data_IF_022744134117
#
_entry.id   IF_022744134117
#
_cell.length_a   1.000
_cell.length_b   1.000
_cell.length_c   1.000
_cell.angle_alpha   90.00
_cell.angle_beta   90.00
_cell.angle_gamma   90.00
#
_symmetry.space_group_name_H-M   'P 1'
#
loop_
_entity.id
_entity.type
_entity.pdbx_description
1 polymer ?
#
# COMPACT_ATOMS: atom_id res chain seq x y z
N UNK A 1 0.12 74.37 -33.47
CA UNK A 1 -0.70 75.03 -34.41
C UNK A 1 -1.86 74.78 -33.57
N UNK A 2 -3.36 75.63 -33.49
CA UNK A 2 -4.69 75.43 -33.01
C UNK A 2 -4.89 74.45 -32.52
N UNK A 3 -5.53 74.16 -31.35
CA UNK A 3 -6.59 73.63 -30.40
C UNK A 3 -7.96 73.36 -31.24
N UNK A 4 -9.25 72.65 -31.48
CA UNK A 4 -10.07 72.88 -30.13
C UNK A 4 -10.23 71.24 -30.16
N UNK A 5 -11.14 70.94 -28.68
CA UNK A 5 -12.21 71.28 -27.71
C UNK A 5 -13.30 70.47 -29.10
N UNK A 6 -14.44 70.01 -28.00
CA UNK A 6 -14.73 70.00 -26.54
C UNK A 6 -16.01 68.64 -26.87
N UNK A 7 -16.42 68.18 -25.70
CA UNK A 7 -16.61 68.91 -23.62
C UNK A 7 -15.68 67.41 -23.16
N UNK A 8 -16.76 66.80 -21.76
CA UNK A 8 -17.39 67.54 -20.47
C UNK A 8 -16.87 67.09 -19.23
N UNK A 9 -17.14 67.82 -18.11
CA UNK A 9 -18.09 67.67 -17.68
C UNK A 9 -19.20 66.17 -16.79
N UNK A 10 -19.10 66.19 -15.55
CA UNK A 10 -18.49 67.21 -14.11
C UNK A 10 -18.13 65.96 -12.85
N UNK A 11 -17.43 66.50 -12.21
CA UNK A 11 -17.53 66.59 -10.71
C UNK A 11 -18.03 65.15 -10.38
N UNK A 12 -17.22 64.94 -8.80
CA UNK A 12 -16.63 64.84 -7.65
C UNK A 12 -15.89 64.65 -6.55
N UNK A 13 -15.05 65.34 -5.84
CA UNK A 13 -14.31 64.90 -5.25
C UNK A 13 -14.37 64.44 -3.95
N UNK A 14 -13.84 63.72 -2.83
CA UNK A 14 -13.25 64.20 -1.52
C UNK A 14 -12.15 63.33 -1.43
N UNK A 15 -11.02 64.30 -0.48
CA UNK A 15 -9.69 63.48 -0.34
C UNK A 15 -9.49 63.29 1.19
N UNK A 16 -8.59 62.83 1.78
CA UNK A 16 -8.03 63.01 3.06
C UNK A 16 -6.25 61.96 2.68
N UNK A 17 -5.43 62.78 3.34
CA UNK A 17 -4.10 62.22 3.12
C UNK A 17 -3.16 62.00 4.80
N UNK A 18 -2.48 61.32 4.50
CA UNK A 18 -1.42 61.08 5.23
C UNK A 18 -1.13 60.42 6.78
N UNK A 19 -0.76 58.89 6.93
CA UNK A 19 0.29 59.15 7.93
C UNK A 19 1.34 57.74 7.37
N UNK A 20 2.59 57.80 7.82
CA UNK A 20 3.58 56.75 8.02
C UNK A 20 3.53 55.91 9.10
N UNK A 21 3.48 54.73 9.45
CA UNK A 21 3.96 53.60 10.55
C UNK A 21 4.66 52.62 9.42
N UNK A 22 6.22 53.00 9.34
CA UNK A 22 6.44 51.85 8.74
C UNK A 22 7.06 50.33 9.86
N UNK A 23 5.80 49.17 10.29
CA UNK A 23 5.92 48.60 11.19
C UNK A 23 6.60 47.42 10.62
N UNK A 24 8.18 46.85 10.28
CA UNK A 24 8.92 46.12 10.59
C UNK A 24 8.40 45.05 11.19
N UNK A 25 7.52 43.94 10.90
CA UNK A 25 7.23 42.73 11.51
C UNK A 25 8.57 41.91 11.58
N UNK A 26 9.37 41.83 12.59
CA UNK A 26 10.39 41.11 13.28
C UNK A 26 9.80 39.90 13.72
N UNK A 27 9.50 38.67 12.39
CA UNK A 27 9.28 37.82 13.41
C UNK A 27 9.86 37.43 14.35
N UNK A 28 10.43 37.40 15.24
CA UNK A 28 11.39 36.95 16.39
C UNK A 28 11.31 35.39 16.06
N UNK A 29 12.15 34.55 15.62
CA UNK A 29 12.34 33.68 15.70
C UNK A 29 12.29 32.95 17.30
N UNK A 30 11.49 32.36 17.56
CA UNK A 30 11.26 31.73 19.07
C UNK A 30 12.20 30.09 18.54
N UNK A 31 13.44 30.05 18.99
CA UNK A 31 13.69 29.25 18.90
C UNK A 31 13.60 28.18 20.37
N UNK A 32 12.22 27.55 20.06
CA UNK A 32 11.90 26.82 21.58
C UNK A 32 13.08 25.58 21.86
N UNK A 33 14.07 26.69 22.44
CA UNK A 33 15.03 25.52 23.29
C UNK A 33 14.87 25.03 23.96
N UNK A 34 13.88 23.84 24.54
CA UNK A 34 12.96 23.16 25.48
C UNK A 34 13.36 21.75 25.25
N UNK A 35 14.71 21.16 25.07
CA UNK A 35 15.01 19.98 25.13
C UNK A 35 14.22 19.32 26.50
N UNK A 36 13.18 19.07 26.58
CA UNK A 36 12.67 17.93 26.95
C UNK A 36 12.77 16.79 26.75
N UNK A 37 13.30 15.94 27.48
CA UNK A 37 13.96 14.96 27.51
C UNK A 37 13.08 13.64 27.27
N UNK A 38 12.20 13.59 25.93
CA UNK A 38 11.15 12.81 25.87
C UNK A 38 11.72 11.41 25.13
N UNK A 39 11.26 10.34 25.92
CA UNK A 39 11.61 8.95 25.83
C UNK A 39 10.70 8.45 24.25
N UNK A 40 11.56 8.17 22.84
CA UNK A 40 11.09 7.34 22.04
C UNK A 40 11.30 5.97 21.86
N UNK A 41 11.07 5.21 21.01
CA UNK A 41 10.92 3.86 20.62
C UNK A 41 12.42 3.74 19.86
N UNK A 42 13.74 3.21 20.52
CA UNK A 42 14.54 2.69 20.13
C UNK A 42 15.01 1.25 19.59
N UNK A 43 15.52 1.31 18.43
CA UNK A 43 16.01 -0.41 18.29
C UNK A 43 17.66 -0.55 18.33
N UNK A 44 18.07 -1.16 19.26
CA UNK A 44 19.58 -1.18 19.98
C UNK A 44 19.92 -2.94 19.45
N UNK A 45 20.82 -2.53 18.99
CA UNK A 45 21.85 -4.02 18.92
C UNK A 45 22.91 -4.13 19.22
N UNK A 46 22.80 -5.87 20.44
CA UNK A 46 23.68 -5.76 20.73
C UNK A 46 24.51 -6.92 20.49
N UNK A 47 25.74 -7.21 20.72
CA UNK A 47 26.35 -8.48 20.20
C UNK A 47 25.62 -9.87 21.14
N UNK A 48 26.19 -11.04 20.71
CA UNK A 48 25.61 -12.17 20.77
C UNK A 48 25.60 -12.79 22.46
N UNK A 49 24.77 -12.83 22.98
CA UNK A 49 24.41 -13.52 24.33
C UNK A 49 25.46 -14.53 24.27
N UNK A 50 26.59 -13.59 25.72
CA UNK A 50 27.36 -15.30 25.81
C UNK A 50 27.04 -16.62 26.15
N UNK A 51 27.03 -17.57 25.60
CA UNK A 51 26.89 -18.94 25.77
C UNK A 51 27.47 -19.60 26.94
N UNK A 52 28.23 -18.48 27.53
CA UNK A 52 28.57 -19.46 28.95
C UNK A 52 27.57 -20.68 29.91
N UNK A 53 28.41 -21.76 30.34
CA UNK A 53 27.40 -22.85 30.36
C UNK A 53 27.27 -22.37 31.84
N UNK A 54 26.82 -21.35 32.84
CA UNK A 54 26.49 -21.46 34.42
C UNK A 54 25.72 -20.06 34.26
N UNK A 55 25.35 -19.36 33.03
CA UNK A 55 24.03 -18.57 32.60
C UNK A 55 22.89 -19.12 32.62
N UNK A 56 22.09 -18.77 33.87
CA UNK A 56 20.61 -19.41 34.11
C UNK A 56 19.90 -18.25 33.89
N UNK A 57 20.30 -17.11 32.96
CA UNK A 57 19.28 -15.88 32.45
C UNK A 57 18.86 -16.30 31.14
N UNK A 58 18.01 -16.13 31.10
CA UNK A 58 17.11 -15.98 29.68
C UNK A 58 17.72 -14.67 28.55
N UNK A 59 17.17 -15.17 27.33
CA UNK A 59 17.91 -14.10 26.30
C UNK A 59 17.14 -12.00 26.42
N UNK A 60 15.94 -12.66 26.24
CA UNK A 60 14.60 -11.26 27.46
C UNK A 60 15.54 -11.15 28.64
N UNK A 61 15.87 -11.47 29.45
CA UNK A 61 16.33 -11.41 30.60
C UNK A 61 17.53 -10.16 30.68
N UNK A 62 18.42 -10.68 29.82
CA UNK A 62 19.71 -10.62 29.16
C UNK A 62 19.72 -8.87 28.61
N UNK A 63 18.72 -8.98 27.32
CA UNK A 63 18.54 -7.52 26.90
C UNK A 63 17.57 -6.99 28.21
N UNK A 64 16.87 -6.96 28.81
CA UNK A 64 16.25 -6.45 30.31
C UNK A 64 17.64 -5.27 30.91
N UNK A 65 18.44 -6.61 31.24
CA UNK A 65 19.71 -6.13 31.88
C UNK A 65 20.59 -4.69 31.27
N UNK A 66 20.53 -4.32 30.22
CA UNK A 66 20.85 -3.05 29.35
C UNK A 66 19.65 -2.11 29.26
N UNK A 67 18.64 -2.02 30.13
CA UNK A 67 17.86 -1.07 30.45
C UNK A 67 18.11 -0.58 31.82
N UNK A 68 18.36 1.05 32.21
CA UNK A 68 18.29 1.47 33.52
C UNK A 68 17.13 0.78 34.01
N UNK A 69 17.41 0.73 35.45
CA UNK A 69 16.48 0.33 36.54
C UNK A 69 15.48 1.43 36.73
N UNK A 70 15.31 2.43 36.64
CA UNK A 70 14.80 3.67 36.66
C UNK A 70 13.16 3.48 35.23
N UNK A 71 13.78 2.69 34.85
CA UNK A 71 12.39 2.21 33.66
C UNK A 71 11.55 0.55 33.93
N UNK A 72 10.60 1.17 34.59
CA UNK A 72 9.53 -0.25 34.95
C UNK A 72 9.03 -0.79 33.95
N UNK A 73 9.11 -0.06 32.73
CA UNK A 73 8.10 -0.19 31.38
C UNK A 73 8.95 -0.28 30.44
N UNK A 74 10.90 -0.07 30.62
CA UNK A 74 11.56 0.17 29.48
C UNK A 74 11.46 -0.55 28.20
N UNK A 75 11.68 -2.23 27.79
CA UNK A 75 11.82 -3.03 27.51
C UNK A 75 10.40 -3.32 26.51
N UNK A 76 10.29 -2.92 25.09
CA UNK A 76 9.11 -3.16 24.35
C UNK A 76 9.57 -4.49 23.70
N UNK A 77 10.86 -5.12 23.06
CA UNK A 77 10.55 -6.71 22.44
C UNK A 77 12.04 -6.71 22.52
N UNK A 78 12.37 -8.13 22.75
CA UNK A 78 13.31 -8.75 22.60
C UNK A 78 13.33 -9.64 21.54
N UNK A 79 14.80 -9.50 20.52
CA UNK A 79 14.90 -10.08 19.46
C UNK A 79 16.13 -10.73 19.12
N UNK A 80 15.88 -12.56 18.87
CA UNK A 80 16.92 -13.38 18.92
C UNK A 80 17.28 -14.55 18.06
N UNK A 81 16.21 -13.78 16.58
CA UNK A 81 16.38 -14.76 15.23
C UNK A 81 16.02 -13.52 14.17
N UNK A 82 15.65 -12.21 14.33
CA UNK A 82 15.63 -11.65 13.18
C UNK A 82 16.86 -10.13 13.48
N UNK A 83 17.62 -10.22 14.65
CA UNK A 83 18.90 -9.77 14.92
C UNK A 83 19.41 -10.52 16.41
N UNK A 84 20.13 -9.84 17.35
CA UNK A 84 20.79 -10.22 18.33
C UNK A 84 20.19 -8.17 18.54
N UNK A 85 18.99 -7.98 19.53
CA UNK A 85 18.96 -6.66 19.81
C UNK A 85 17.63 -6.52 20.26
N UNK A 86 17.38 -5.59 21.15
CA UNK A 86 15.74 -5.04 21.37
C UNK A 86 15.23 -4.10 21.00
N UNK A 87 14.09 -3.57 21.53
CA UNK A 87 13.09 -2.04 20.94
C UNK A 87 13.04 -1.74 22.21
N UNK A 88 13.16 -0.46 22.76
CA UNK A 88 13.18 0.08 24.01
C UNK A 88 12.46 1.57 24.01
N UNK A 89 11.51 1.72 25.34
CA UNK A 89 11.41 3.19 25.35
C UNK A 89 12.74 4.21 25.67
N UNK A 90 13.54 4.70 25.50
CA UNK A 90 14.42 5.70 25.48
C UNK A 90 14.70 6.94 25.55
N UNK A 91 15.69 7.51 25.94
CA UNK A 91 15.99 8.84 26.03
C UNK A 91 17.67 8.94 25.56
N UNK A 92 18.10 10.11 24.51
CA UNK A 92 19.26 10.17 23.53
C UNK A 92 20.36 9.98 25.01
N UNK A 93 20.26 10.11 26.03
CA UNK A 93 21.27 10.48 26.59
C UNK A 93 21.40 9.09 27.59
N UNK A 94 19.90 8.45 27.37
CA UNK A 94 19.78 6.55 27.98
C UNK A 94 20.46 5.79 26.85
N UNK A 95 20.60 6.24 25.56
CA UNK A 95 21.10 5.64 24.67
C UNK A 95 22.69 6.10 24.48
N UNK A 96 23.04 7.51 24.89
CA UNK A 96 24.49 7.54 24.91
C UNK A 96 25.26 6.80 26.38
N UNK A 97 24.59 6.30 27.38
CA UNK A 97 24.95 5.71 28.25
C UNK A 97 24.70 4.18 27.88
N UNK A 98 23.95 3.83 27.10
CA UNK A 98 24.36 2.17 26.02
C UNK A 98 25.62 2.11 25.43
N UNK A 99 25.93 3.19 25.23
CA UNK A 99 27.21 2.93 23.53
C UNK A 99 27.89 2.98 24.65
N UNK A 100 28.27 3.48 25.84
CA UNK A 100 29.59 2.98 26.44
C UNK A 100 30.16 1.23 27.19
N UNK A 101 28.89 0.19 26.95
CA UNK A 101 28.90 -0.90 26.99
C UNK A 101 29.66 -1.95 25.74
N UNK A 102 30.73 -2.39 26.31
CA UNK A 102 31.56 -3.69 25.59
C UNK A 102 30.78 -4.20 24.23
N UNK A 103 29.27 -4.49 25.12
CA UNK A 103 28.49 -5.75 24.37
C UNK A 103 27.25 -4.52 23.00
N UNK A 104 27.34 -3.09 23.46
CA UNK A 104 26.70 -2.50 22.21
C UNK A 104 27.17 -2.27 21.21
N UNK A 105 26.69 -2.45 20.00
CA UNK A 105 26.74 -2.11 18.83
C UNK A 105 26.22 -1.33 17.60
N UNK A 106 25.09 -0.73 17.97
CA UNK A 106 24.40 0.36 17.59
C UNK A 106 22.74 0.57 17.99
N UNK A 107 22.52 1.77 17.83
CA UNK A 107 21.26 2.31 18.29
C UNK A 107 20.84 3.01 17.36
N UNK A 108 19.65 2.84 16.99
CA UNK A 108 18.63 4.06 16.19
C UNK A 108 16.97 4.41 16.30
N UNK A 109 16.56 5.32 16.36
CA UNK A 109 14.76 5.25 16.60
C UNK A 109 14.57 4.39 15.63
N UNK A 110 13.51 4.40 16.45
CA UNK A 110 12.30 3.43 15.45
C UNK A 110 11.84 4.49 14.60
N UNK A 111 11.12 3.92 13.28
CA UNK A 111 10.35 4.55 12.52
C UNK A 111 9.09 4.11 11.97
N UNK A 112 8.44 5.25 12.05
CA UNK A 112 6.78 4.98 11.29
C UNK A 112 7.18 5.00 10.19
N UNK A 113 6.97 3.83 9.62
CA UNK A 113 6.90 3.57 7.84
C UNK A 113 5.48 4.21 7.55
N UNK A 114 5.99 5.13 6.06
CA UNK A 114 4.38 5.24 5.52
C UNK A 114 3.38 4.54 4.72
N UNK A 115 2.29 3.86 4.37
CA UNK A 115 1.51 3.50 3.61
C UNK A 115 2.09 4.22 2.01
N UNK A 116 3.02 3.87 0.94
CA UNK A 116 3.81 4.17 -0.31
C UNK A 116 3.29 3.57 -1.10
N UNK A 117 2.01 3.49 -1.68
CA UNK A 117 1.69 3.03 -2.89
C UNK A 117 2.13 3.72 -4.31
N UNK A 118 2.37 5.11 -3.73
CA UNK A 118 2.85 5.92 -4.61
C UNK A 118 4.27 5.74 -5.17
N UNK A 119 4.99 5.42 -4.14
CA UNK A 119 6.54 5.04 -4.32
C UNK A 119 6.74 3.89 -4.89
N UNK A 120 6.12 2.40 -4.58
CA UNK A 120 6.03 1.46 -4.99
C UNK A 120 7.13 1.11 -6.50
N UNK A 121 6.45 1.07 -7.54
CA UNK A 121 6.94 1.48 -9.22
C UNK A 121 8.26 2.06 -9.02
N UNK A 122 9.07 3.44 -7.99
CA UNK A 122 9.93 4.06 -8.15
C UNK A 122 11.19 3.24 -7.67
N UNK A 123 10.51 2.55 -6.24
CA UNK A 123 11.32 1.88 -5.85
C UNK A 123 12.06 0.40 -6.65
N UNK A 124 10.95 -0.04 -6.84
CA UNK A 124 11.63 -1.25 -7.93
C UNK A 124 12.57 -0.95 -8.82
N UNK A 125 12.38 0.18 -9.16
CA UNK A 125 13.36 1.26 -10.50
C UNK A 125 12.54 0.54 -11.74
N UNK A 126 11.07 0.63 -11.79
CA UNK A 126 10.11 -0.02 -12.93
C UNK A 126 10.35 1.86 -14.04
N UNK A 127 10.15 2.97 -13.52
CA UNK A 127 10.14 4.31 -13.78
C UNK A 127 11.54 4.34 -14.13
N UNK A 128 12.58 3.75 -13.94
CA UNK A 128 13.95 4.15 -14.38
C UNK A 128 14.52 4.32 -15.72
N UNK A 129 14.77 5.52 -16.19
CA UNK A 129 14.91 5.62 -17.59
C UNK A 129 16.15 4.68 -18.19
N UNK A 130 16.92 4.08 -17.22
CA UNK A 130 17.68 3.21 -17.65
C UNK A 130 17.68 2.03 -18.00
N UNK A 131 16.71 1.52 -17.44
CA UNK A 131 15.97 0.34 -17.28
C UNK A 131 14.74 -0.09 -18.34
N UNK A 132 14.50 1.06 -18.70
CA UNK A 132 13.29 0.75 -19.77
C UNK A 132 12.36 -0.26 -19.37
N UNK A 133 11.99 -0.88 -18.27
CA UNK A 133 11.25 -2.30 -18.09
C UNK A 133 9.58 -1.86 -18.44
N UNK A 134 9.18 -1.01 -18.65
CA UNK A 134 7.74 -0.70 -18.46
C UNK A 134 7.40 -0.22 -20.05
N UNK A 135 8.30 0.90 -20.20
CA UNK A 135 8.12 1.48 -21.54
C UNK A 135 8.70 0.54 -22.85
N UNK A 136 9.70 -0.45 -22.52
CA UNK A 136 10.40 -1.56 -23.34
C UNK A 136 9.68 -3.13 -23.44
N UNK A 137 10.10 -4.04 -22.92
CA UNK A 137 9.71 -5.28 -23.29
C UNK A 137 8.46 -5.96 -22.08
N UNK A 138 8.17 -4.90 -20.84
CA UNK A 138 6.85 -4.83 -20.36
C UNK A 138 5.54 -4.14 -21.12
N UNK A 139 5.73 -3.14 -21.86
CA UNK A 139 4.91 -2.50 -22.24
C UNK A 139 3.74 -2.00 -21.63
N UNK A 140 3.68 -1.81 -20.01
CA UNK A 140 3.51 -1.48 -19.03
C UNK A 140 2.00 -2.71 -18.68
N UNK A 141 1.88 -3.60 -19.34
CA UNK A 141 1.31 -4.72 -18.91
C UNK A 141 0.27 -5.11 -20.25
N UNK A 142 0.23 -3.88 -21.32
CA UNK A 142 -0.76 -3.89 -22.09
C UNK A 142 -1.44 -5.47 -23.17
N UNK A 143 -2.11 -5.84 -23.03
CA UNK A 143 -3.43 -6.77 -23.30
C UNK A 143 -2.80 -8.01 -22.43
N UNK A 144 -2.27 -7.87 -21.03
CA UNK A 144 -2.25 -8.74 -20.02
C UNK A 144 -3.60 -8.86 -19.74
N UNK A 145 -4.56 -9.50 -19.17
CA UNK A 145 -5.82 -10.24 -18.05
C UNK A 145 -5.37 -10.23 -16.60
N UNK A 146 -5.37 -9.65 -15.72
CA UNK A 146 -5.45 -10.03 -14.46
C UNK A 146 -6.69 -10.55 -13.70
N UNK A 147 -6.31 -11.64 -13.43
CA UNK A 147 -7.46 -12.25 -12.62
C UNK A 147 -7.59 -11.90 -10.96
N UNK A 148 -8.53 -11.07 -10.36
CA UNK A 148 -8.17 -10.88 -9.07
C UNK A 148 -9.65 -11.48 -8.06
N UNK A 149 -9.42 -12.67 -7.35
CA UNK A 149 -9.92 -13.02 -6.78
C UNK A 149 -10.03 -12.63 -5.11
N UNK A 150 -11.00 -12.28 -4.63
CA UNK A 150 -10.69 -11.06 -3.92
C UNK A 150 -12.70 -10.49 -3.17
N UNK A 151 -12.71 -9.50 -2.57
CA UNK A 151 -13.83 -8.74 -2.29
C UNK A 151 -14.72 -7.73 -3.24
N UNK A 152 -14.18 -8.58 -4.52
CA UNK A 152 -14.80 -7.19 -5.48
C UNK A 152 -14.26 -5.94 -6.14
N UNK A 153 -14.92 -4.99 -6.80
CA UNK A 153 -14.43 -3.85 -7.12
C UNK A 153 -14.78 -2.27 -6.84
N UNK A 154 -14.46 -1.49 -6.51
CA UNK A 154 -14.85 -0.43 -6.88
C UNK A 154 -14.84 0.42 -8.41
N UNK A 155 -16.04 0.06 -9.15
CA UNK A 155 -15.52 0.13 -10.74
C UNK A 155 -15.34 1.17 -10.76
N UNK A 156 -15.95 2.27 -10.59
CA UNK A 156 -16.02 4.06 -10.33
C UNK A 156 -14.60 4.64 -10.32
N UNK A 157 -13.67 3.88 -8.94
CA UNK A 157 -12.41 4.32 -8.68
C UNK A 157 -11.34 5.32 -9.85
N UNK A 158 -10.72 6.23 -9.19
CA UNK A 158 -9.66 6.41 -10.64
C UNK A 158 -9.02 6.28 -10.86
N UNK A 159 -8.38 5.19 -10.09
CA UNK A 159 -7.64 3.92 -10.73
C UNK A 159 -7.91 2.70 -11.54
N UNK A 160 -8.83 2.91 -12.12
CA UNK A 160 -9.82 2.45 -13.17
C UNK A 160 -10.14 2.60 -14.17
N UNK A 161 -10.52 3.90 -14.40
CA UNK A 161 -10.58 4.57 -16.00
C UNK A 161 -9.77 3.65 -16.75
N UNK A 162 -10.13 3.97 -18.05
CA UNK A 162 -9.58 3.14 -19.40
C UNK A 162 -9.28 4.44 -20.48
N UNK A 163 -8.85 5.24 -19.67
CA UNK A 163 -8.51 6.58 -20.84
C UNK A 163 -7.09 5.90 -21.72
N UNK A 164 -7.19 6.09 -22.80
CA UNK A 164 -5.76 5.16 -24.40
C UNK A 164 -5.81 3.31 -23.58
N UNK A 165 -6.42 2.92 -23.39
CA UNK A 165 -6.45 1.41 -22.65
C UNK A 165 -7.12 0.69 -24.66
N UNK A 166 -6.51 -0.11 -24.84
CA UNK A 166 -7.35 -1.42 -26.16
C UNK A 166 -8.51 -2.02 -25.79
N UNK A 167 -9.30 -2.02 -26.73
CA UNK A 167 -10.09 -3.07 -26.76
C UNK A 167 -9.44 -4.38 -25.47
N UNK A 168 -10.16 -5.12 -25.08
CA UNK A 168 -10.35 -6.57 -24.83
C UNK A 168 -8.89 -7.37 -25.53
N UNK A 169 -8.49 -8.33 -25.08
CA UNK A 169 -7.57 -9.44 -26.08
C UNK A 169 -8.92 -10.26 -26.63
N UNK A 170 -8.71 -10.62 -28.07
CA UNK A 170 -9.34 -11.24 -28.49
C UNK A 170 -9.53 -12.67 -28.33
N UNK A 171 -8.91 -13.15 -27.02
CA UNK A 171 -9.20 -14.53 -26.09
C UNK A 171 -9.98 -14.48 -25.36
N UNK A 172 -10.51 -13.33 -24.64
CA UNK A 172 -11.72 -13.02 -23.73
C UNK A 172 -13.09 -13.26 -23.67
N UNK A 173 -13.19 -13.83 -22.80
CA UNK A 173 -14.52 -14.62 -23.12
C UNK A 173 -15.65 -14.08 -21.55
N UNK A 174 -15.03 -13.95 -20.67
CA UNK A 174 -15.58 -13.43 -19.43
C UNK A 174 -17.12 -12.10 -19.51
N UNK A 175 -17.53 -11.46 -18.55
CA UNK A 175 -18.24 -10.76 -18.60
C UNK A 175 -18.59 -9.93 -17.87
N UNK A 176 -19.85 -8.83 -17.99
CA UNK A 176 -19.39 -8.08 -16.82
C UNK A 176 -21.19 -8.50 -15.94
N UNK A 177 -21.39 -8.44 -14.53
CA UNK A 177 -22.33 -9.00 -13.62
C UNK A 177 -23.03 -8.03 -12.76
N UNK A 178 -22.21 -6.53 -12.73
CA UNK A 178 -23.43 -5.56 -12.38
C UNK A 178 -24.36 -5.11 -12.39
N UNK A 179 -25.27 -4.52 -12.15
CA UNK A 179 -26.20 -3.72 -12.13
C UNK A 179 -26.52 -3.45 -13.50
N UNK A 180 -25.70 -2.37 -13.70
CA UNK A 180 -25.87 -1.89 -15.10
C UNK A 180 -24.36 -2.43 -15.82
N UNK A 181 -24.38 -2.36 -17.10
CA UNK A 181 -23.48 -3.09 -17.99
C UNK A 181 -21.93 -1.96 -17.91
N UNK A 182 -22.42 -0.41 -18.30
CA UNK A 182 -21.22 0.25 -18.95
C UNK A 182 -20.72 0.67 -17.33
N UNK A 183 -20.45 -0.05 -16.09
CA UNK A 183 -19.75 -0.13 -15.00
C UNK A 183 -18.44 -1.39 -15.42
N UNK A 184 -18.82 -2.04 -17.01
CA UNK A 184 -17.45 -2.60 -16.97
C UNK A 184 -17.07 -1.72 -18.20
N UNK A 185 -15.22 -1.35 -18.47
CA UNK A 185 -14.67 -0.81 -19.62
C UNK A 185 -13.76 -0.95 -19.98
N UNK A 186 -12.31 -0.82 -20.84
CA UNK A 186 -11.86 -1.16 -21.56
C UNK A 186 -10.08 -2.03 -20.17
N UNK A 187 -10.36 -1.16 -19.10
CA UNK A 187 -10.32 -1.29 -17.76
C UNK A 187 -10.35 -3.12 -17.05
N UNK A 188 -11.67 -2.73 -16.35
CA UNK A 188 -12.35 -3.31 -15.85
C UNK A 188 -13.29 -4.63 -16.71
N UNK A 189 -12.93 -5.19 -17.48
CA UNK A 189 -12.90 -6.16 -18.68
C UNK A 189 -13.90 -7.27 -18.41
N UNK A 190 -14.39 -7.16 -17.02
CA UNK A 190 -15.37 -8.22 -16.65
C UNK A 190 -15.34 -8.39 -14.81
N UNK A 191 -16.68 -8.59 -14.56
CA UNK A 191 -16.82 -8.56 -13.17
C UNK A 191 -17.91 -9.21 -12.63
N UNK A 192 -17.61 -10.63 -11.63
CA UNK A 192 -18.73 -11.71 -11.55
C UNK A 192 -18.34 -11.77 -9.68
N UNK A 193 -19.31 -12.57 -9.74
CA UNK A 193 -19.48 -12.73 -8.16
C UNK A 193 -20.09 -14.26 -7.66
N UNK A 194 -19.92 -14.54 -6.13
CA UNK A 194 -20.06 -16.15 -6.13
C UNK A 194 -20.18 -16.38 -4.65
N UNK A 195 -21.30 -17.16 -4.24
CA UNK A 195 -22.03 -17.18 -2.88
C UNK A 195 -22.49 -18.47 -3.35
N UNK A 196 -22.41 -19.68 -2.58
CA UNK A 196 -22.73 -21.20 -2.64
C UNK A 196 -23.91 -21.34 -2.33
N UNK A 197 -24.24 -19.59 -1.04
CA UNK A 197 -25.75 -20.12 -0.07
C UNK A 197 -26.83 -19.50 -1.32
N UNK A 198 -26.75 -18.65 -1.92
CA UNK A 198 -27.44 -18.16 -2.56
C UNK A 198 -28.08 -17.09 -2.22
N UNK A 199 -28.89 -16.33 -3.20
CA UNK A 199 -28.80 -14.41 -2.51
C UNK A 199 -28.45 -13.48 -3.83
N UNK A 200 -28.82 -12.66 -3.97
CA UNK A 200 -28.35 -11.45 -5.35
C UNK A 200 -27.09 -11.04 -4.71
N UNK A 201 -25.66 -11.25 -4.54
CA UNK A 201 -24.78 -10.59 -4.89
C UNK A 201 -23.95 -9.94 -5.70
N UNK A 202 -23.29 -8.82 -5.53
CA UNK A 202 -22.49 -8.20 -6.99
C UNK A 202 -20.94 -8.13 -6.76
N UNK A 203 -20.13 -7.51 -7.70
CA UNK A 203 -19.40 -8.09 -7.43
C UNK A 203 -18.81 -6.52 -7.32
N UNK A 204 -19.63 -5.47 -6.52
CA UNK A 204 -18.67 -4.32 -6.13
C UNK A 204 -18.25 -4.42 -4.54
N UNK A 205 -17.58 -4.01 -4.22
CA UNK A 205 -16.62 -3.98 -3.08
C UNK A 205 -17.28 -3.25 -2.27
N UNK A 206 -17.75 -3.62 -1.09
CA UNK A 206 -18.16 -3.04 0.43
C UNK A 206 -17.05 -2.93 1.52
N UNK A 207 -15.86 -3.68 1.15
CA UNK A 207 -15.01 -3.71 2.19
C UNK A 207 -13.23 -3.10 1.95
N UNK A 208 -13.08 -2.73 0.47
CA UNK A 208 -12.28 -2.30 0.33
C UNK A 208 -10.69 -3.21 -0.11
N UNK A 209 -10.82 -4.17 0.32
CA UNK A 209 -9.47 -5.16 0.18
C UNK A 209 -9.50 -5.37 -1.42
N UNK A 210 -10.25 -5.47 -1.89
CA UNK A 210 -10.08 -6.55 -3.84
C UNK A 210 -10.26 -4.65 -5.04
N UNK A 211 -10.64 -3.30 -4.22
CA UNK A 211 -10.25 -2.55 -4.44
C UNK A 211 -8.84 -2.34 -4.63
N UNK A 212 -7.98 -2.42 -3.16
CA UNK A 212 -6.88 -2.26 -3.03
C UNK A 212 -5.91 -2.87 -3.72
N UNK A 213 -6.21 -4.07 -3.73
CA UNK A 213 -5.38 -5.46 -4.34
C UNK A 213 -5.21 -5.00 -5.51
N UNK A 214 -6.33 -5.55 -6.46
CA UNK A 214 -6.13 -4.91 -8.00
C UNK A 214 -5.60 -3.53 -8.07
N UNK A 215 -5.60 -2.34 -7.43
CA UNK A 215 -5.06 -1.39 -7.70
C UNK A 215 -3.56 -1.24 -7.17
N UNK A 216 -2.99 -1.75 -6.68
CA UNK A 216 -1.58 -2.40 -6.38
C UNK A 216 -1.31 -3.22 -7.65
N UNK A 217 -2.04 -4.53 -8.31
CA UNK A 217 -1.26 -4.58 -9.40
C UNK A 217 -1.70 -4.13 -10.54
N UNK A 218 -2.56 -3.79 -10.75
CA UNK A 218 -2.81 -2.27 -12.39
C UNK A 218 -3.65 -1.18 -12.13
N UNK A 219 -3.69 -0.20 -11.45
CA UNK A 219 -4.26 0.65 -11.17
C UNK A 219 -3.42 1.64 -12.34
N UNK A 220 -4.38 2.34 -13.01
CA UNK A 220 -3.88 3.19 -13.45
C UNK A 220 -3.26 4.66 -13.20
N UNK A 221 -2.46 5.34 -13.66
CA UNK A 221 -1.85 6.83 -13.12
C UNK A 221 -3.06 7.05 -12.33
N UNK A 222 -2.80 8.02 -11.19
CA UNK A 222 -3.90 8.87 -10.30
C UNK A 222 -2.83 9.43 -10.01
N UNK A 223 -2.89 11.00 -10.93
CA UNK A 223 -2.32 12.04 -9.68
C UNK A 223 -2.32 12.88 -8.68
N UNK A 224 -1.81 13.19 -7.85
CA UNK A 224 -1.73 14.07 -6.44
C UNK A 224 -2.53 13.38 -5.93
N UNK A 225 -2.48 11.77 -5.94
CA UNK A 225 -3.31 11.03 -4.95
C UNK A 225 -2.20 11.05 -3.70
N UNK A 226 -2.78 10.79 -2.45
CA UNK A 226 -2.47 10.96 -1.31
C UNK A 226 -3.86 10.32 -0.27
N UNK A 227 -3.44 10.01 1.39
CA UNK A 227 -3.93 9.65 2.41
C UNK A 227 -3.96 10.84 3.28
N UNK A 228 -4.55 11.39 3.95
CA UNK A 228 -4.42 12.45 4.79
C UNK A 228 -3.28 13.64 4.79
N UNK A 229 -3.07 13.81 3.53
CA UNK A 229 -1.42 14.34 2.89
C UNK A 229 -0.43 13.52 3.12
N UNK A 230 -0.74 12.07 3.94
CA UNK A 230 0.90 11.44 3.26
C UNK A 230 0.39 10.59 1.71
N UNK A 231 1.77 10.36 2.03
CA UNK A 231 1.93 9.59 0.47
C UNK A 231 1.66 10.46 -0.27
N UNK A 232 1.75 11.49 -1.00
CA UNK A 232 1.28 12.39 -1.96
C UNK A 232 2.28 12.43 -3.24
N UNK A 233 1.92 11.55 -4.18
CA UNK A 233 2.21 12.13 -5.32
C UNK A 233 1.70 10.97 -6.54
N UNK A 234 1.86 10.51 -7.56
CA UNK A 234 1.43 9.75 -8.88
C UNK A 234 0.64 8.00 -7.98
N UNK A 235 -0.21 7.74 -7.51
CA UNK A 235 -0.14 6.52 -7.57
C UNK A 235 -0.06 5.62 -8.77
N UNK A 236 0.44 4.41 -9.01
CA UNK A 236 -0.07 3.45 -9.92
C UNK A 236 0.29 1.98 -9.66
N UNK A 237 -0.30 0.85 -10.40
CA UNK A 237 0.24 -0.39 -9.93
C UNK A 237 1.02 -0.76 -10.87
N UNK A 238 1.37 -1.85 -10.52
CA UNK A 238 2.61 -2.54 -11.31
C UNK A 238 2.28 -2.93 -12.71
N UNK A 239 1.06 -3.44 -13.30
CA UNK A 239 1.17 -3.12 -14.71
C UNK A 239 -0.07 -2.19 -14.98
N UNK A 240 0.06 -1.02 -15.27
CA UNK A 240 -1.06 0.09 -15.41
C UNK A 240 -1.96 -0.44 -16.62
N UNK A 241 -1.51 -1.01 -17.60
CA UNK A 241 -2.22 -1.08 -18.90
C UNK A 241 -2.33 -2.31 -18.81
N UNK A 242 -2.53 -3.52 -18.06
CA UNK A 242 -3.14 -4.74 -17.86
C UNK A 242 -4.37 -4.06 -17.50
N UNK A 243 -5.19 -5.58 -17.84
CA UNK A 243 -6.70 -5.26 -18.19
C UNK A 243 -6.90 -6.02 -16.83
N UNK A 244 -8.42 -5.96 -15.83
CA UNK A 244 -8.51 -6.31 -15.00
C UNK A 244 -9.76 -7.09 -14.95
N UNK A 245 -9.74 -8.61 -14.58
CA UNK A 245 -11.25 -9.27 -14.28
C UNK A 245 -11.44 -9.53 -13.20
N UNK A 246 -12.53 -9.38 -12.49
CA UNK A 246 -12.96 -9.11 -10.96
C UNK A 246 -14.02 -10.37 -10.55
N UNK A 247 -13.24 -10.76 -9.49
CA UNK A 247 -14.05 -12.55 -9.22
C UNK A 247 -14.21 -12.15 -7.64
N UNK A 248 -15.65 -11.56 -6.99
CA UNK A 248 -16.06 -11.42 -6.00
C UNK A 248 -16.36 -12.37 -5.07
N UNK A 249 -15.12 -13.58 -4.56
CA UNK A 249 -15.69 -14.69 -3.60
C UNK A 249 -15.97 -14.81 -2.04
N UNK A 250 -16.23 -13.73 -1.68
CA UNK A 250 -16.62 -12.88 -0.31
C UNK A 250 -17.71 -12.62 -0.03
N UNK A 251 -17.93 -12.92 1.63
CA UNK A 251 -19.26 -11.71 1.43
C UNK A 251 -18.84 -10.06 1.87
N UNK A 252 -20.01 -9.63 1.74
CA UNK A 252 -20.09 -7.52 2.25
C UNK A 252 -18.70 -7.55 2.92
N UNK A 253 -18.55 -8.21 4.06
CA UNK A 253 -17.81 -7.34 5.14
C UNK A 253 -16.36 -8.00 4.54
N UNK A 254 -16.06 -8.74 3.84
CA UNK A 254 -14.65 -9.27 3.23
C UNK A 254 -14.36 -10.06 4.38
N UNK A 255 -14.99 -10.61 5.48
CA UNK A 255 -14.92 -11.26 6.79
C UNK A 255 -14.81 -12.98 6.68
N UNK A 256 -15.70 -13.21 5.45
CA UNK A 256 -16.11 -14.75 5.06
C UNK A 256 -15.55 -14.88 3.15
N UNK A 257 -14.68 -15.63 3.05
CA UNK A 257 -14.61 -16.15 1.25
C UNK A 257 -14.47 -17.72 1.56
N UNK A 258 -15.66 -18.55 1.26
CA UNK A 258 -15.63 -19.81 1.55
C UNK A 258 -15.01 -20.33 -0.04
N UNK A 259 -13.94 -21.70 0.14
CA UNK A 259 -13.04 -22.26 -0.48
C UNK A 259 -14.09 -22.65 -1.61
N UNK A 260 -15.31 -23.10 -1.28
CA UNK A 260 -16.36 -22.89 -2.89
C UNK A 260 -16.41 -21.96 -3.73
N UNK A 261 -16.36 -20.65 -3.20
CA UNK A 261 -16.70 -19.74 -3.95
C UNK A 261 -15.30 -19.28 -4.49
N UNK A 262 -14.08 -19.62 -3.69
CA UNK A 262 -13.24 -19.38 -4.16
C UNK A 262 -12.64 -19.97 -5.46
N UNK A 263 -12.91 -21.31 -5.41
CA UNK A 263 -12.73 -22.60 -6.03
C UNK A 263 -13.60 -21.93 -7.68
N UNK A 264 -14.67 -21.93 -7.42
CA UNK A 264 -15.70 -20.98 -8.21
C UNK A 264 -15.36 -20.40 -9.28
N UNK A 265 -14.47 -18.87 -8.41
CA UNK A 265 -14.50 -17.92 -8.99
C UNK A 265 -12.42 -18.37 -9.90
N UNK A 266 -11.66 -19.35 -9.36
CA UNK A 266 -10.57 -19.33 -10.06
C UNK A 266 -11.08 -20.68 -11.27
N UNK A 267 -11.99 -21.44 -11.10
CA UNK A 267 -12.13 -22.16 -12.33
C UNK A 267 -12.72 -21.21 -13.79
N UNK A 268 -13.79 -20.28 -13.17
CA UNK A 268 -13.93 -19.05 -13.75
C UNK A 268 -13.09 -18.29 -14.68
N UNK A 269 -12.13 -17.76 -14.02
CA UNK A 269 -11.45 -16.97 -14.54
C UNK A 269 -10.02 -17.42 -15.35
N UNK A 270 -9.70 -19.16 -15.50
CA UNK A 270 -9.26 -19.82 -16.35
C UNK A 270 -10.54 -19.54 -17.22
N UNK A 271 -11.39 -19.94 -17.33
CA UNK A 271 -12.83 -20.28 -18.56
C UNK A 271 -12.93 -18.71 -19.75
N UNK A 272 -12.81 -17.64 -18.63
CA UNK A 272 -12.78 -16.34 -19.16
C UNK A 272 -11.58 -15.99 -19.74
N UNK A 273 -10.48 -16.73 -19.43
CA UNK A 273 -9.37 -16.30 -20.04
C UNK A 273 -8.37 -15.50 -19.91
N UNK A 274 -7.77 -15.37 -18.26
CA UNK A 274 -7.12 -14.19 -17.74
C UNK A 274 -5.71 -14.89 -18.13
N UNK A 275 -4.30 -14.36 -17.73
CA UNK A 275 -3.03 -14.69 -17.92
C UNK A 275 -2.49 -14.80 -16.61
N UNK A 276 -3.13 -14.09 -15.10
CA UNK A 276 -2.66 -14.34 -14.23
C UNK A 276 -3.65 -13.91 -13.09
N UNK A 277 -3.78 -14.65 -12.28
CA UNK A 277 -4.33 -14.98 -11.01
C UNK A 277 -3.71 -14.07 -9.56
N UNK A 278 -4.44 -12.95 -9.27
CA UNK A 278 -3.89 -12.49 -7.85
C UNK A 278 -4.92 -13.01 -6.94
N UNK A 279 -4.06 -13.81 -5.61
CA UNK A 279 -4.88 -13.94 -4.72
C UNK A 279 -4.94 -13.61 -3.20
N UNK A 280 -5.00 -12.49 -2.99
CA UNK A 280 -4.87 -12.02 -1.55
C UNK A 280 -5.67 -12.50 -0.44
N UNK A 281 -5.92 -13.59 -0.37
CA UNK A 281 -6.46 -14.74 0.87
C UNK A 281 -5.43 -15.77 1.43
N UNK A 282 -6.04 -16.36 1.89
CA UNK A 282 -4.92 -17.68 2.66
C UNK A 282 -6.00 -18.17 3.77
N UNK A 283 -5.79 -19.26 3.87
CA UNK A 283 -6.26 -20.06 5.03
C UNK A 283 -5.54 -19.84 6.28
N UNK A 284 -6.05 -19.52 7.60
CA UNK A 284 -5.61 -19.42 8.69
C UNK A 284 -4.75 -20.82 9.51
N UNK A 285 -4.38 -21.62 8.74
CA UNK A 285 -3.74 -22.86 9.18
C UNK A 285 -2.92 -23.50 8.42
N UNK A 286 -1.30 -23.22 8.55
CA UNK A 286 -0.18 -23.46 7.90
C UNK A 286 0.12 -24.85 7.83
N UNK A 287 -0.50 -25.84 9.08
CA UNK A 287 -0.03 -27.49 8.31
C UNK A 287 -1.35 -28.04 7.65
N UNK A 288 -1.72 -27.55 6.88
CA UNK A 288 -2.58 -28.13 5.61
C UNK A 288 -1.48 -28.84 4.32
N UNK A 289 -1.49 -30.28 4.41
CA UNK A 289 -0.96 -30.62 3.47
C UNK A 289 -1.21 -30.41 1.82
N UNK A 290 -0.65 -30.14 0.87
CA UNK A 290 -0.71 -29.63 -0.49
C UNK A 290 -2.22 -30.28 -1.02
N UNK A 291 -2.21 -31.74 -0.93
CA UNK A 291 -3.03 -32.36 -1.10
C UNK A 291 -4.54 -31.84 -0.88
N UNK A 292 -4.96 -31.37 0.25
CA UNK A 292 -5.86 -30.83 0.75
C UNK A 292 -6.20 -29.42 0.63
N UNK A 293 -5.01 -28.62 0.52
CA UNK A 293 -5.26 -27.31 0.18
C UNK A 293 -5.89 -26.83 -1.32
N UNK A 294 -6.98 -26.48 -1.14
CA UNK A 294 -7.74 -26.23 -2.62
C UNK A 294 -7.39 -25.23 -3.60
N UNK A 295 -6.61 -24.13 -2.69
CA UNK A 295 -6.14 -22.99 -3.72
C UNK A 295 -4.96 -23.79 -4.28
N UNK A 296 -4.03 -24.37 -3.33
CA UNK A 296 -2.64 -24.81 -3.89
C UNK A 296 -3.32 -26.09 -5.24
N UNK A 297 -4.08 -26.75 -5.04
CA UNK A 297 -4.66 -27.70 -5.90
C UNK A 297 -4.82 -27.11 -7.14
N UNK A 298 -5.76 -25.89 -7.00
CA UNK A 298 -6.62 -25.36 -8.55
C UNK A 298 -5.69 -24.50 -8.88
N UNK A 299 -4.36 -23.73 -7.88
CA UNK A 299 -3.56 -23.08 -8.79
C UNK A 299 -2.12 -23.62 -9.31
N UNK A 300 -1.70 -25.08 -8.81
CA UNK A 300 -1.38 -25.99 -9.35
C UNK A 300 -2.08 -26.35 -11.06
N UNK A 301 -3.34 -26.69 -10.77
CA UNK A 301 -3.67 -27.42 -12.24
C UNK A 301 -3.86 -26.12 -13.26
N UNK A 302 -4.24 -24.76 -12.87
CA UNK A 302 -3.86 -23.81 -13.64
C UNK A 302 -2.50 -23.01 -14.56
N UNK A 303 -1.86 -23.63 -13.15
CA UNK A 303 -0.52 -23.30 -13.81
C UNK A 303 -0.13 -24.73 -15.12
N UNK A 304 -0.29 -25.57 -14.65
CA UNK A 304 0.55 -27.00 -15.81
C UNK A 304 -0.83 -27.15 -16.84
N UNK A 305 -1.84 -26.94 -16.99
CA UNK A 305 -2.81 -27.58 -17.60
C UNK A 305 -3.32 -26.35 -19.01
N UNK A 306 -3.10 -24.90 -18.34
CA UNK A 306 -3.62 -23.70 -18.78
C UNK A 306 -2.76 -22.56 -18.54
N UNK A 307 -1.19 -22.76 -18.57
CA UNK A 307 -0.36 -21.41 -18.40
C UNK A 307 -0.62 -20.52 -17.71
N UNK A 308 -1.81 -20.23 -17.02
CA UNK A 308 -1.97 -19.07 -15.69
C UNK A 308 -0.87 -19.00 -14.91
N UNK A 309 -0.66 -17.98 -14.65
CA UNK A 309 0.64 -17.90 -13.43
C UNK A 309 -0.16 -17.26 -12.00
N UNK A 310 0.15 -18.19 -10.98
CA UNK A 310 -0.93 -17.19 -9.87
C UNK A 310 0.07 -16.66 -8.66
N UNK A 311 0.07 -15.87 -8.14
CA UNK A 311 0.56 -14.90 -7.36
C UNK A 311 -0.45 -15.03 -5.96
N UNK A 312 -0.08 -15.41 -4.87
CA UNK A 312 -0.80 -15.58 -3.66
C UNK A 312 -0.13 -14.69 -2.39
N UNK A 313 -1.19 -14.65 -1.41
CA UNK A 313 -0.46 -13.87 -0.37
C UNK A 313 -0.13 -14.95 0.74
N UNK A 314 1.48 -14.92 1.53
CA UNK A 314 1.77 -15.54 2.72
C UNK A 314 0.90 -15.17 3.47
N UNK A 315 0.68 -16.85 4.43
CA UNK A 315 0.48 -16.19 6.10
C UNK A 315 1.39 -15.98 6.86
N UNK A 316 1.80 -15.79 7.97
CA UNK A 316 2.57 -14.52 8.59
C UNK A 316 2.15 -14.60 9.84
#
# INVERSE_FOLDING_TARGET
MKIPCLSSVFILFIAITIQSSCSIYVIADVSSDTTWNERQAYIVHVDAMPTSTNMTMSHQQWHESFIPTTSSEGLLYSFKHVMNGFAAMLTEEEVEALSKRDEFLHAQPSKIYQLATTYSPKFLGLEAKNRQFWKGKAGYGKGVVIGVIDTGITPLHQSFNDYEMPPPPRKWKGRCEFLSQDLCNNKIIGARSFNHRGGYTTPIDKHGHGTHTAGIAAGRFVNNASVLHSANGTASGIAPDAHLAIYNVCDESGSSCPDVDILAGIETAIEDGVDILSISLAIPTDDLPLYKDLISIASFKAVIEKGVVVSASALL
#
